data_IF_204103403614
#
_entry.id   IF_204103403614
#
_cell.length_a   1.000
_cell.length_b   1.000
_cell.length_c   1.000
_cell.angle_alpha   90.00
_cell.angle_beta   90.00
_cell.angle_gamma   90.00
#
_symmetry.space_group_name_H-M   'P 1'
#
loop_
_entity.id
_entity.type
_entity.pdbx_description
1 polymer ?
#
# COMPACT_ATOMS: atom_id res chain seq x y z
N UNK A 1 -1.91 10.59 2.86
CA UNK A 1 -1.39 9.15 3.89
C UNK A 1 -0.29 9.48 4.43
N UNK A 2 0.16 9.13 5.64
CA UNK A 2 0.66 9.80 6.57
C UNK A 2 1.74 8.35 7.61
N UNK A 3 2.92 8.41 7.91
CA UNK A 3 3.79 7.71 8.82
C UNK A 3 3.77 8.43 10.29
N UNK A 4 3.14 8.10 11.59
CA UNK A 4 3.63 8.24 12.56
C UNK A 4 4.78 8.69 13.00
N UNK A 5 5.48 9.65 13.13
CA UNK A 5 6.32 10.32 13.39
C UNK A 5 7.04 9.13 14.56
N UNK A 6 6.27 9.09 15.58
CA UNK A 6 6.62 7.83 16.87
C UNK A 6 7.00 6.98 16.60
N UNK A 7 7.13 6.19 15.29
CA UNK A 7 7.39 5.31 14.32
C UNK A 7 8.86 5.39 13.31
N UNK A 8 9.21 6.53 14.02
CA UNK A 8 10.80 7.10 13.31
C UNK A 8 11.90 6.86 13.81
N UNK A 9 12.61 5.98 12.65
CA UNK A 9 13.67 6.06 13.67
C UNK A 9 15.10 6.07 12.48
N UNK A 10 15.81 6.83 13.50
CA UNK A 10 17.13 6.74 12.42
C UNK A 10 18.41 5.01 13.47
N UNK A 11 19.24 5.20 12.20
CA UNK A 11 20.47 4.24 12.76
C UNK A 11 21.70 5.03 12.51
N UNK A 12 22.65 4.74 13.42
CA UNK A 12 23.36 5.54 14.20
C UNK A 12 24.77 4.26 13.88
N UNK A 13 25.48 4.66 12.96
CA UNK A 13 27.11 4.12 12.42
C UNK A 13 27.53 3.42 13.76
N UNK A 14 27.48 3.59 15.23
CA UNK A 14 28.05 3.20 16.31
C UNK A 14 28.78 2.29 16.57
N UNK A 15 29.69 1.42 16.17
CA UNK A 15 29.77 0.84 16.71
C UNK A 15 30.14 0.46 18.48
N UNK A 16 29.71 -0.14 18.75
CA UNK A 16 30.11 -0.12 20.76
C UNK A 16 31.66 0.42 21.12
N UNK A 17 32.32 0.15 20.33
CA UNK A 17 34.06 0.94 20.33
C UNK A 17 33.85 2.33 19.86
N UNK A 18 32.65 2.76 19.39
CA UNK A 18 33.28 4.15 18.72
C UNK A 18 31.78 5.04 20.38
N UNK A 19 31.10 4.48 20.71
CA UNK A 19 30.18 4.98 21.92
C UNK A 19 31.51 5.08 23.06
N UNK A 20 32.88 4.22 23.15
CA UNK A 20 33.29 4.57 24.14
C UNK A 20 34.37 5.66 24.12
N UNK A 21 34.46 6.20 22.71
CA UNK A 21 35.67 7.45 22.56
C UNK A 21 34.67 8.65 22.37
N UNK A 22 33.48 8.67 23.00
CA UNK A 22 32.42 9.95 23.27
C UNK A 22 32.92 10.65 24.49
N UNK A 23 33.30 12.07 25.19
CA UNK A 23 33.49 12.61 25.68
C UNK A 23 32.30 12.96 27.11
N UNK A 24 31.34 12.70 26.53
CA UNK A 24 30.06 12.96 27.26
C UNK A 24 29.38 11.33 27.81
N UNK A 25 29.65 11.09 28.94
CA UNK A 25 28.71 9.81 29.50
C UNK A 25 27.51 10.05 29.22
N UNK A 26 26.91 11.43 29.65
CA UNK A 26 25.48 11.09 30.04
C UNK A 26 24.32 10.94 28.42
N UNK A 27 25.28 11.67 27.48
CA UNK A 27 24.86 11.21 26.09
C UNK A 27 24.98 10.09 25.38
N UNK A 28 26.01 9.21 26.03
CA UNK A 28 26.17 7.63 25.70
C UNK A 28 25.18 6.79 26.50
N UNK A 29 24.41 7.10 27.55
CA UNK A 29 23.71 6.60 27.86
C UNK A 29 22.41 6.65 26.97
N UNK A 30 22.41 7.73 26.82
CA UNK A 30 20.95 8.13 26.04
C UNK A 30 20.58 6.83 24.95
N UNK A 31 22.22 7.30 24.14
CA UNK A 31 22.37 6.11 22.52
C UNK A 31 21.87 4.46 23.28
N UNK A 32 22.67 4.21 24.22
CA UNK A 32 22.48 2.91 24.99
C UNK A 32 21.30 2.87 24.73
N UNK A 33 20.76 3.13 25.61
CA UNK A 33 19.40 3.13 26.40
C UNK A 33 18.41 2.99 25.57
N UNK A 34 18.30 3.46 24.32
CA UNK A 34 16.97 3.61 23.38
C UNK A 34 16.94 2.36 22.41
N UNK A 35 17.68 1.54 22.74
CA UNK A 35 17.72 0.35 21.34
C UNK A 35 19.12 -0.34 21.30
N UNK A 36 18.97 -1.97 21.68
CA UNK A 36 19.61 -2.93 21.35
C UNK A 36 20.76 -2.70 19.82
N UNK A 37 19.47 -2.33 18.63
CA UNK A 37 20.39 -2.35 17.85
C UNK A 37 20.70 -0.76 17.44
N UNK A 38 20.93 0.18 18.02
CA UNK A 38 21.38 1.63 17.77
C UNK A 38 20.48 2.36 16.81
N UNK A 39 19.35 2.21 17.12
CA UNK A 39 17.86 2.35 16.68
C UNK A 39 17.40 3.74 17.38
N UNK A 40 17.68 5.03 17.26
CA UNK A 40 16.88 5.96 17.96
C UNK A 40 15.45 6.63 17.41
N UNK A 41 14.78 7.30 18.19
CA UNK A 41 13.85 7.43 17.61
C UNK A 41 14.03 9.30 16.96
N UNK A 42 13.22 9.53 16.17
CA UNK A 42 14.35 10.94 15.46
C UNK A 42 13.79 12.17 16.11
N UNK A 43 13.46 12.18 17.67
CA UNK A 43 13.19 13.39 18.47
C UNK A 43 14.46 13.04 19.57
N UNK A 44 14.96 11.65 19.33
CA UNK A 44 16.23 11.43 20.46
C UNK A 44 17.57 11.85 19.41
N UNK A 45 17.60 11.15 18.13
CA UNK A 45 18.69 11.63 17.31
C UNK A 45 19.81 12.88 17.18
N UNK A 46 20.96 12.59 17.73
CA UNK A 46 21.92 13.78 17.64
C UNK A 46 22.02 14.95 16.76
N UNK A 47 21.10 14.64 15.49
CA UNK A 47 20.89 15.71 14.27
C UNK A 47 19.66 16.32 14.19
N UNK A 48 18.35 15.73 15.42
CA UNK A 48 17.01 16.78 16.02
C UNK A 48 17.88 17.44 17.51
N UNK A 49 18.63 16.59 18.71
CA UNK A 49 19.34 17.61 19.78
C UNK A 49 19.99 18.70 18.94
N UNK A 50 20.87 18.46 17.84
CA UNK A 50 21.83 19.81 17.88
C UNK A 50 20.66 20.77 17.26
N UNK A 51 19.89 20.54 16.67
CA UNK A 51 18.95 21.67 15.82
C UNK A 51 18.14 22.12 17.48
N UNK A 52 17.62 21.68 18.55
CA UNK A 52 16.57 22.21 19.00
C UNK A 52 17.41 22.62 19.83
N UNK A 53 18.74 22.18 20.73
CA UNK A 53 18.99 22.68 21.44
C UNK A 53 20.49 24.23 20.59
N UNK A 54 20.29 24.39 19.70
CA UNK A 54 21.10 25.32 18.90
C UNK A 54 23.07 24.42 19.40
N UNK A 55 22.87 24.06 19.35
CA UNK A 55 24.19 23.48 19.90
C UNK A 55 25.15 22.41 18.96
N UNK A 56 25.50 22.37 18.70
CA UNK A 56 26.25 20.96 17.42
C UNK A 56 27.33 20.71 17.58
N UNK A 57 27.85 20.50 19.20
CA UNK A 57 29.61 20.50 19.19
C UNK A 57 29.72 18.80 19.15
N UNK A 58 28.34 18.08 19.52
CA UNK A 58 28.32 16.82 20.03
C UNK A 58 27.69 15.97 18.26
N UNK A 59 27.17 16.84 17.89
CA UNK A 59 27.27 16.67 16.11
C UNK A 59 28.44 16.53 15.14
N UNK A 60 29.37 17.49 15.78
CA UNK A 60 30.48 17.50 15.25
C UNK A 60 31.77 16.47 15.85
N UNK A 61 31.69 16.48 17.28
CA UNK A 61 32.63 15.04 17.45
C UNK A 61 31.77 13.74 17.33
N UNK A 62 30.47 13.43 16.59
CA UNK A 62 29.77 12.46 15.65
C UNK A 62 29.98 11.88 14.58
N UNK A 63 30.68 13.65 13.75
CA UNK A 63 31.36 13.60 12.32
C UNK A 63 32.10 12.73 12.49
N UNK A 64 33.02 13.20 13.33
CA UNK A 64 34.72 13.21 13.32
C UNK A 64 34.80 11.99 13.44
N UNK A 65 34.25 11.22 14.44
CA UNK A 65 34.37 9.94 15.32
C UNK A 65 33.86 8.52 14.37
N UNK A 66 32.54 8.84 13.13
CA UNK A 66 32.31 8.50 12.28
C UNK A 66 32.49 8.75 11.09
N UNK A 67 33.75 9.37 10.40
CA UNK A 67 34.28 9.64 9.44
C UNK A 67 33.33 10.03 8.37
N UNK A 68 32.55 10.32 8.69
CA UNK A 68 30.76 10.77 7.13
C UNK A 68 31.47 12.44 7.26
N UNK A 69 32.48 12.66 6.58
CA UNK A 69 32.79 13.77 6.44
C UNK A 69 31.98 14.24 5.00
N UNK A 70 30.99 13.93 4.07
CA UNK A 70 30.39 14.28 3.26
C UNK A 70 28.78 14.84 3.97
N UNK A 71 28.40 14.90 5.48
CA UNK A 71 27.74 15.23 6.38
C UNK A 71 28.28 16.33 7.51
N UNK A 72 28.93 17.10 6.51
CA UNK A 72 29.36 17.97 7.53
C UNK A 72 28.69 19.06 8.34
N UNK A 73 28.94 19.55 9.40
CA UNK A 73 28.32 20.85 10.00
C UNK A 73 27.64 22.10 9.02
N UNK A 74 29.12 22.25 8.15
CA UNK A 74 28.48 23.35 7.18
C UNK A 74 27.34 22.91 5.98
N UNK A 75 27.26 21.71 5.79
CA UNK A 75 26.23 21.42 4.93
C UNK A 75 24.74 21.06 5.70
N UNK A 76 25.34 20.70 6.83
CA UNK A 76 23.70 20.35 7.54
C UNK A 76 23.63 22.12 7.75
N UNK A 77 24.49 22.67 8.27
CA UNK A 77 23.50 24.24 8.46
C UNK A 77 23.07 24.56 7.01
N UNK A 78 23.47 24.82 6.38
CA UNK A 78 23.60 25.37 4.84
C UNK A 78 22.18 24.65 4.36
N UNK A 79 21.48 23.43 4.59
CA UNK A 79 20.51 23.29 4.43
C UNK A 79 19.28 23.55 5.16
N UNK A 80 19.65 23.56 6.35
CA UNK A 80 18.72 24.04 7.31
C UNK A 80 18.41 25.65 7.06
N UNK A 81 19.69 26.37 6.25
CA UNK A 81 19.45 28.02 6.01
C UNK A 81 18.45 28.11 4.45
N UNK A 82 18.61 26.92 3.61
CA UNK A 82 17.83 27.06 2.13
C UNK A 82 17.08 25.63 2.29
N UNK A 83 16.44 25.33 3.67
CA UNK A 83 15.36 24.08 3.55
C UNK A 83 13.96 24.06 2.99
N UNK A 84 13.66 23.60 1.47
CA UNK A 84 12.18 24.22 0.55
C UNK A 84 11.49 23.09 1.25
N UNK A 85 10.55 22.75 1.35
CA UNK A 85 9.54 21.51 1.43
C UNK A 85 9.32 21.13 0.09
N UNK A 86 9.16 22.03 -1.12
CA UNK A 86 8.78 22.08 -2.55
C UNK A 86 9.75 21.00 -2.79
N UNK A 87 11.16 21.02 -2.71
CA UNK A 87 12.28 20.53 -3.20
C UNK A 87 13.11 19.52 -2.36
N UNK A 88 12.08 18.98 -1.36
CA UNK A 88 12.63 17.91 -0.63
C UNK A 88 12.71 16.45 -1.76
N UNK A 89 13.88 15.54 -1.83
CA UNK A 89 14.14 14.50 -1.97
C UNK A 89 13.60 13.74 -1.31
N UNK A 90 13.10 12.56 -2.03
CA UNK A 90 12.51 11.44 -0.92
C UNK A 90 13.64 10.60 -0.05
N UNK A 91 12.90 10.75 1.13
CA UNK A 91 13.74 10.39 2.75
C UNK A 91 13.17 9.08 2.22
N UNK A 92 14.33 8.21 2.20
CA UNK A 92 14.36 6.60 1.99
C UNK A 92 14.39 5.97 3.49
N UNK A 93 13.34 4.88 3.99
CA UNK A 93 13.00 4.14 4.73
C UNK A 93 12.89 3.11 4.99
N UNK A 94 13.51 1.84 5.70
CA UNK A 94 12.93 0.50 5.89
C UNK A 94 12.17 0.25 6.85
N UNK A 95 11.04 -0.76 6.44
CA UNK A 95 10.13 -0.83 7.70
C UNK A 95 10.22 -2.23 7.95
N UNK A 96 10.55 -2.26 9.24
CA UNK A 96 10.09 -3.56 9.99
C UNK A 96 9.03 -3.87 10.26
N UNK A 97 7.91 -4.59 10.24
CA UNK A 97 6.68 -4.95 10.25
C UNK A 97 6.29 -5.51 11.74
N UNK A 98 7.53 -6.04 12.91
CA UNK A 98 7.49 -7.20 13.85
C UNK A 98 7.81 -6.08 14.79
N UNK A 99 8.59 -4.66 14.62
CA UNK A 99 8.64 -3.58 15.40
C UNK A 99 7.59 -2.32 14.97
N UNK A 100 7.30 -2.56 14.19
CA UNK A 100 6.40 -1.43 13.68
C UNK A 100 6.99 0.01 13.46
N UNK A 101 8.71 -0.16 13.24
CA UNK A 101 9.66 0.96 13.04
C UNK A 101 10.03 0.92 11.55
N UNK A 102 10.07 2.60 11.40
CA UNK A 102 10.35 3.11 10.18
C UNK A 102 11.64 3.40 10.16
N UNK A 103 12.91 3.26 10.31
CA UNK A 103 14.55 3.09 10.00
C UNK A 103 14.84 3.90 8.49
N UNK A 104 15.20 5.14 8.96
CA UNK A 104 15.51 6.04 8.46
C UNK A 104 16.90 5.78 7.55
N UNK A 105 17.12 5.63 6.24
CA UNK A 105 18.26 5.10 5.81
C UNK A 105 19.21 6.22 4.79
N UNK A 106 18.37 7.03 4.11
CA UNK A 106 18.79 8.25 3.70
C UNK A 106 17.86 9.22 4.40
N UNK A 107 18.43 10.49 4.53
CA UNK A 107 17.14 11.57 4.31
C UNK A 107 17.11 12.10 6.12
N UNK A 108 18.17 11.73 7.04
CA UNK A 108 17.78 11.64 8.66
C UNK A 108 17.96 13.79 8.81
N UNK A 109 18.79 14.06 8.16
CA UNK A 109 18.70 15.61 8.78
C UNK A 109 17.34 16.40 7.63
N UNK A 110 16.80 15.52 6.57
CA UNK A 110 15.73 16.20 6.42
C UNK A 110 14.35 15.99 7.07
N UNK A 111 13.97 14.80 7.65
CA UNK A 111 13.06 14.84 8.49
C UNK A 111 13.64 15.21 10.07
N UNK A 112 14.72 15.50 10.42
CA UNK A 112 15.12 16.24 11.37
C UNK A 112 14.51 17.80 11.44
N UNK A 113 14.60 18.38 9.88
CA UNK A 113 13.98 19.60 9.84
C UNK A 113 12.58 19.82 9.46
N UNK A 114 11.83 18.86 9.03
CA UNK A 114 10.50 19.07 8.81
C UNK A 114 9.86 18.91 10.13
N UNK A 115 10.71 18.06 10.78
CA UNK A 115 9.62 17.95 12.31
C UNK A 115 9.92 19.71 13.16
N UNK A 116 11.53 19.55 12.73
CA UNK A 116 12.00 21.27 13.24
C UNK A 116 11.44 22.59 13.45
N UNK A 117 11.01 22.46 11.78
CA UNK A 117 10.40 24.01 11.21
C UNK A 117 9.01 23.82 11.19
N UNK A 118 8.09 22.45 12.30
CA UNK A 118 6.78 22.19 11.93
C UNK A 118 6.27 21.88 10.73
N UNK A 119 6.85 21.75 9.81
CA UNK A 119 6.38 21.48 8.56
C UNK A 119 5.41 19.89 8.30
N UNK A 120 5.36 19.85 8.81
CA UNK A 120 4.43 17.88 9.42
C UNK A 120 4.41 18.16 10.98
N UNK A 121 2.97 17.83 10.79
CA UNK A 121 2.21 17.45 12.34
C UNK A 121 2.98 16.48 12.73
N UNK A 122 2.26 15.42 13.16
CA UNK A 122 2.74 13.76 13.97
C UNK A 122 2.90 13.07 12.77
N UNK A 123 3.05 13.43 11.62
CA UNK A 123 3.47 12.04 10.42
C UNK A 123 3.97 12.87 9.32
N UNK A 124 4.75 12.20 8.43
CA UNK A 124 5.65 12.42 7.37
C UNK A 124 4.21 11.83 6.03
N UNK A 125 4.11 12.56 5.32
CA UNK A 125 3.50 12.41 4.10
C UNK A 125 4.74 11.26 3.54
N UNK A 126 3.10 10.76 2.88
CA UNK A 126 3.92 9.26 2.50
C UNK A 126 4.66 9.61 1.11
N UNK A 127 4.69 10.80 0.50
CA UNK A 127 5.01 11.26 -0.86
C UNK A 127 6.36 11.75 -0.56
N UNK A 128 6.48 12.14 0.64
CA UNK A 128 8.15 12.20 1.03
C UNK A 128 8.91 11.07 1.49
N UNK A 129 8.30 10.09 1.29
CA UNK A 129 9.12 9.00 1.38
C UNK A 129 9.19 7.53 0.53
N UNK A 130 10.72 7.16 0.34
CA UNK A 130 10.68 5.99 0.11
C UNK A 130 11.36 4.75 0.79
N UNK A 131 9.87 3.86 0.73
CA UNK A 131 9.43 3.12 1.88
C UNK A 131 9.82 1.47 0.76
N UNK A 132 10.96 1.16 2.11
CA UNK A 132 12.00 -0.41 1.26
C UNK A 132 11.08 -1.11 2.79
N UNK A 133 10.82 -2.46 2.44
CA UNK A 133 10.44 -3.29 3.55
C UNK A 133 11.50 -4.50 3.79
N UNK A 134 12.03 -4.61 5.18
CA UNK A 134 13.08 -5.34 4.95
C UNK A 134 12.77 -7.34 4.85
N UNK A 135 13.56 -8.14 4.73
CA UNK A 135 13.99 -9.34 3.79
C UNK A 135 12.70 -10.38 4.79
N UNK A 136 12.62 -10.02 6.08
CA UNK A 136 11.33 -10.88 6.73
C UNK A 136 9.81 -10.08 6.75
N UNK A 137 9.71 -9.14 6.60
CA UNK A 137 8.42 -8.88 6.02
C UNK A 137 8.36 -9.11 4.91
N UNK A 138 9.27 -9.20 3.67
CA UNK A 138 9.41 -9.43 2.49
C UNK A 138 8.88 -11.20 2.51
N UNK A 139 9.54 -11.79 3.19
CA UNK A 139 9.13 -13.50 3.08
C UNK A 139 7.99 -13.64 3.62
N UNK A 140 7.29 -12.58 4.70
CA UNK A 140 5.90 -13.33 5.55
C UNK A 140 5.19 -13.21 4.00
N UNK A 141 4.91 -11.84 3.58
CA UNK A 141 4.62 -11.47 2.66
C UNK A 141 3.91 -12.57 1.15
N UNK A 142 5.13 -13.36 0.91
CA UNK A 142 5.62 -14.10 0.53
C UNK A 142 4.72 -15.39 0.57
N UNK A 143 5.37 -15.80 1.67
CA UNK A 143 4.05 -16.95 2.28
C UNK A 143 2.94 -16.62 2.26
N UNK A 144 2.21 -15.36 2.59
CA UNK A 144 0.70 -15.06 2.54
C UNK A 144 0.52 -15.45 1.43
N UNK A 145 0.92 -15.15 0.18
CA UNK A 145 0.38 -15.14 -0.90
C UNK A 145 0.25 -16.75 -1.90
N UNK A 146 1.67 -17.57 -1.67
CA UNK A 146 1.63 -18.81 -1.25
C UNK A 146 0.27 -19.59 -1.02
N UNK A 147 -0.26 -19.20 0.32
CA UNK A 147 -1.01 -19.86 0.73
C UNK A 147 -2.55 -19.37 0.25
N UNK A 148 -2.55 -18.35 -0.44
CA UNK A 148 -3.99 -18.26 -1.54
C UNK A 148 -3.79 -18.58 -2.56
N UNK A 149 -2.54 -19.26 -3.31
CA UNK A 149 -2.36 -19.94 -4.47
C UNK A 149 -3.00 -21.38 -3.66
N UNK A 150 -2.62 -21.86 -2.93
CA UNK A 150 -2.75 -23.30 -2.48
C UNK A 150 -3.96 -24.02 -2.57
N UNK A 151 -5.25 -22.83 -2.14
CA UNK A 151 -6.67 -23.53 -2.25
C UNK A 151 -7.35 -23.02 -3.57
N UNK A 152 -6.53 -22.07 -4.53
CA UNK A 152 -7.19 -21.90 -5.65
C UNK A 152 -7.46 -22.98 -6.63
N UNK A 153 -7.20 -24.31 -5.88
CA UNK A 153 -7.65 -25.44 -6.52
C UNK A 153 -8.85 -25.88 -7.15
N UNK A 154 -10.03 -24.73 -7.28
CA UNK A 154 -11.06 -25.27 -7.91
C UNK A 154 -11.11 -25.64 -9.21
N UNK A 155 -10.85 -26.59 -9.06
CA UNK A 155 -10.97 -27.58 -10.37
C UNK A 155 -10.00 -27.58 -11.63
N UNK A 156 -8.56 -27.91 -11.29
CA UNK A 156 -7.48 -27.95 -12.06
C UNK A 156 -6.64 -26.39 -12.86
N UNK A 157 -7.65 -25.36 -12.59
CA UNK A 157 -6.98 -24.25 -12.90
C UNK A 157 -5.85 -24.01 -11.94
N UNK A 158 -5.43 -24.46 -10.94
CA UNK A 158 -4.00 -24.13 -10.37
C UNK A 158 -2.75 -23.70 -10.90
N UNK A 159 -2.47 -24.46 -11.82
CA UNK A 159 -1.15 -25.05 -12.62
C UNK A 159 -1.17 -23.61 -13.41
N UNK A 160 -1.66 -22.56 -13.58
CA UNK A 160 -1.55 -21.30 -14.80
C UNK A 160 -1.49 -20.24 -14.13
N UNK A 161 -1.78 -19.82 -12.73
CA UNK A 161 -2.12 -18.60 -12.07
C UNK A 161 -0.71 -17.93 -11.49
N UNK A 162 0.45 -17.62 -12.25
CA UNK A 162 1.25 -16.91 -12.10
C UNK A 162 1.88 -17.98 -10.80
N UNK A 163 3.13 -17.37 -9.95
CA UNK A 163 4.18 -17.76 -9.11
C UNK A 163 3.32 -17.69 -8.40
N UNK A 164 2.70 -17.10 -7.35
CA UNK A 164 2.41 -15.80 -6.42
C UNK A 164 0.37 -15.75 -6.16
N UNK A 165 0.61 -16.83 -7.12
CA UNK A 165 -1.49 -16.73 -6.72
C UNK A 165 -1.90 -15.76 -8.23
N UNK A 166 -2.98 -14.94 -8.30
CA UNK A 166 -3.70 -14.66 -8.78
C UNK A 166 -3.45 -12.89 -9.04
N UNK A 167 -3.21 -12.15 -8.21
CA UNK A 167 -3.05 -10.77 -8.25
C UNK A 167 -1.34 -10.60 -8.25
N UNK A 168 -0.32 -9.94 -8.69
CA UNK A 168 0.12 -9.61 -8.82
C UNK A 168 0.41 -8.47 -7.87
N UNK A 169 1.45 -8.90 -6.70
CA UNK A 169 1.71 -7.40 -5.79
C UNK A 169 2.68 -6.38 -5.76
N UNK A 170 3.11 -5.49 -6.53
CA UNK A 170 4.14 -4.15 -6.83
C UNK A 170 4.24 -3.25 -6.08
N UNK A 171 3.85 -3.20 -4.60
CA UNK A 171 3.88 -2.61 -3.59
C UNK A 171 5.08 -2.09 -2.95
N UNK A 172 5.95 -0.97 -3.16
CA UNK A 172 6.92 -0.33 -2.73
C UNK A 172 7.68 -1.48 -3.40
N UNK A 173 9.18 -2.06 -2.84
CA UNK A 173 10.43 -3.02 -2.93
C UNK A 173 9.59 -4.71 -3.33
N UNK A 174 8.19 -4.54 -2.52
CA UNK A 174 7.79 -5.84 -3.10
C UNK A 174 7.11 -6.31 -4.50
N UNK A 175 8.20 -7.32 -4.94
CA UNK A 175 7.61 -7.19 -6.34
C UNK A 175 7.22 -8.73 -6.51
N UNK A 176 5.82 -9.50 -6.31
CA UNK A 176 5.45 -10.79 -6.44
C UNK A 176 4.72 -10.99 -7.80
N UNK A 177 4.79 -11.68 -8.98
CA UNK A 177 4.03 -12.12 -9.85
C UNK A 177 3.05 -12.93 -9.85
N UNK A 178 1.98 -12.36 -10.02
CA UNK A 178 0.63 -13.22 -10.11
C UNK A 178 0.11 -13.36 -11.41
N UNK A 179 -0.92 -13.55 -11.61
CA UNK A 179 -1.51 -13.89 -12.95
C UNK A 179 -2.09 -12.19 -13.38
N UNK A 180 -2.70 -11.80 -12.55
CA UNK A 180 -3.34 -10.51 -13.39
C UNK A 180 -2.74 -9.18 -12.63
N UNK A 181 -2.19 -7.95 -13.18
CA UNK A 181 -1.26 -6.71 -12.89
C UNK A 181 -2.10 -5.74 -12.37
N UNK A 182 -2.40 -5.77 -10.85
CA UNK A 182 -3.69 -4.70 -10.85
C UNK A 182 -3.28 -3.46 -11.24
N UNK A 183 -2.13 -2.82 -10.91
CA UNK A 183 -1.56 -1.50 -11.38
C UNK A 183 -1.96 -0.93 -13.14
N UNK A 184 -1.88 -2.14 -14.06
CA UNK A 184 -2.03 -2.05 -14.96
C UNK A 184 -3.71 -1.72 -15.54
N UNK A 185 -4.64 -2.57 -14.92
CA UNK A 185 -5.56 -2.88 -14.88
C UNK A 185 -6.37 -0.73 -14.35
N UNK A 186 -5.82 -0.43 -13.27
CA UNK A 186 -5.97 0.63 -12.35
C UNK A 186 -5.53 2.05 -13.25
N UNK A 187 -4.33 1.82 -13.89
CA UNK A 187 -3.97 3.16 -15.25
C UNK A 187 -5.09 3.04 -16.39
N UNK A 188 -5.81 1.68 -16.40
CA UNK A 188 -6.90 2.52 -17.41
C UNK A 188 -8.06 2.65 -17.14
N UNK A 189 -8.69 2.55 -15.62
CA UNK A 189 -9.55 2.98 -15.33
C UNK A 189 -9.51 4.15 -14.66
N UNK A 190 -7.98 4.66 -14.02
CA UNK A 190 -7.60 5.89 -13.82
C UNK A 190 -7.80 7.10 -15.13
N UNK A 191 -8.25 6.65 -16.23
CA UNK A 191 -8.05 7.12 -17.68
C UNK A 191 -9.83 7.69 -17.40
N UNK A 192 -10.26 7.38 -17.32
CA UNK A 192 -12.11 7.51 -17.19
C UNK A 192 -12.77 8.06 -16.19
N UNK A 193 -12.23 7.54 -14.93
CA UNK A 193 -12.72 8.06 -13.84
C UNK A 193 -11.76 8.39 -12.86
N UNK A 194 -11.85 9.48 -11.41
CA UNK A 194 -11.16 10.03 -10.42
C UNK A 194 -11.84 8.76 -9.56
N UNK A 195 -10.43 8.30 -9.05
CA UNK A 195 -11.04 6.96 -7.60
C UNK A 195 -10.97 7.96 -6.49
N UNK A 196 -9.93 9.14 -6.13
CA UNK A 196 -9.20 9.55 -5.04
C UNK A 196 -10.69 9.55 -4.21
N UNK A 197 -10.21 9.48 -2.78
CA UNK A 197 -11.56 9.90 -2.05
C UNK A 197 -12.76 9.04 -2.03
N UNK A 198 -13.03 8.55 -2.88
CA UNK A 198 -14.33 7.58 -3.34
C UNK A 198 -13.90 6.11 -2.47
N UNK A 199 -15.36 5.77 -1.89
CA UNK A 199 -15.82 4.55 -1.32
C UNK A 199 -15.83 3.22 -2.57
N UNK A 200 -14.78 2.47 -2.49
CA UNK A 200 -15.14 1.23 -3.51
C UNK A 200 -15.66 0.34 -3.04
N UNK A 201 -16.14 -0.74 -3.53
CA UNK A 201 -16.50 -1.93 -3.44
C UNK A 201 -16.09 -3.15 -4.47
N UNK A 202 -15.33 -3.86 -4.13
CA UNK A 202 -14.46 -5.10 -4.74
C UNK A 202 -15.58 -6.14 -4.71
N UNK A 203 -16.20 -7.06 -5.68
CA UNK A 203 -17.14 -8.02 -5.41
C UNK A 203 -16.09 -9.02 -5.87
N UNK A 204 -15.97 -10.09 -5.24
CA UNK A 204 -14.83 -11.19 -6.09
C UNK A 204 -12.95 -10.82 -5.99
N UNK A 205 -13.17 -10.11 -4.75
CA UNK A 205 -11.88 -9.28 -4.55
C UNK A 205 -10.53 -10.49 -4.40
N UNK A 206 -10.53 -11.34 -4.46
CA UNK A 206 -9.44 -12.38 -4.49
C UNK A 206 -8.61 -12.04 -3.30
N UNK A 207 -7.34 -12.11 -3.37
CA UNK A 207 -5.99 -11.42 -2.56
C UNK A 207 -6.15 -9.58 -2.23
N UNK A 208 -7.44 -9.23 -2.73
CA UNK A 208 -7.87 -8.23 -2.66
C UNK A 208 -6.92 -6.75 -3.24
N UNK A 209 -5.93 -7.75 -4.67
CA UNK A 209 -5.20 -6.60 -5.18
C UNK A 209 -5.35 -5.31 -5.71
N UNK A 210 -6.90 -5.45 -6.14
CA UNK A 210 -7.29 -3.83 -6.48
C UNK A 210 -7.38 -2.76 -5.75
N UNK A 211 -7.77 -3.20 -4.63
CA UNK A 211 -7.98 -2.60 -3.62
C UNK A 211 -6.61 -1.90 -2.95
N UNK A 212 -5.90 -2.84 -2.41
CA UNK A 212 -4.76 -2.71 -1.92
C UNK A 212 -3.62 -1.83 -2.45
N UNK A 213 -3.83 -1.52 -4.15
CA UNK A 213 -2.74 -0.72 -4.83
C UNK A 213 -3.66 0.49 -4.56
N UNK A 214 -4.89 0.62 -4.43
CA UNK A 214 -5.38 2.13 -4.35
C UNK A 214 -5.20 3.26 -2.71
N UNK A 215 -3.89 3.56 -2.95
CA UNK A 215 -3.78 4.66 -1.04
C UNK A 215 -4.54 5.74 -0.90
N UNK A 216 -4.99 6.23 -2.14
CA UNK A 216 -5.42 7.85 -1.78
C UNK A 216 -7.83 7.48 -1.90
N UNK A 217 -7.86 5.95 -1.93
CA UNK A 217 -9.61 6.37 -1.63
C UNK A 217 -9.97 6.47 -0.07
N UNK A 218 -11.09 7.04 -0.19
CA UNK A 218 -12.00 6.75 1.32
C UNK A 218 -11.76 5.37 2.15
N UNK A 219 -12.62 4.58 1.03
CA UNK A 219 -13.02 3.57 2.22
C UNK A 219 -12.58 2.48 0.44
N UNK A 220 -12.33 0.92 1.18
CA UNK A 220 -11.94 0.14 0.56
C UNK A 220 -12.88 -0.97 1.12
N UNK A 221 -13.98 -1.76 0.27
CA UNK A 221 -14.54 -3.10 0.74
C UNK A 221 -14.12 -3.94 -0.07
N UNK A 222 -13.56 -5.09 0.53
CA UNK A 222 -13.77 -6.44 -0.31
C UNK A 222 -14.79 -7.60 -0.12
N UNK A 223 -15.17 -8.41 -0.68
CA UNK A 223 -16.15 -9.49 -0.81
C UNK A 223 -15.11 -10.56 -1.80
N UNK A 224 -14.68 -12.01 -1.10
CA UNK A 224 -14.56 -13.44 -1.67
C UNK A 224 -15.02 -14.28 -0.46
N UNK A 225 -15.28 -15.46 -1.17
CA UNK A 225 -15.54 -16.74 -0.56
C UNK A 225 -14.21 -17.63 -0.28
N UNK A 226 -13.14 -16.72 -0.82
CA UNK A 226 -11.57 -17.85 -0.21
C UNK A 226 -11.31 -17.27 1.02
N UNK A 227 -11.05 -17.76 2.43
CA UNK A 227 -11.06 -17.22 3.71
C UNK A 227 -9.50 -16.92 3.45
N UNK A 228 -8.36 -17.85 3.00
CA UNK A 228 -6.69 -17.78 2.32
C UNK A 228 -6.67 -15.80 1.95
N UNK A 229 -7.51 -15.95 0.73
CA UNK A 229 -7.46 -14.45 0.37
C UNK A 229 -7.94 -13.71 0.69
N UNK A 230 -8.74 -13.85 1.44
CA UNK A 230 -9.47 -12.55 3.00
C UNK A 230 -8.64 -12.38 3.42
N UNK A 231 -7.85 -13.44 4.73
CA UNK A 231 -6.83 -13.16 5.45
C UNK A 231 -5.45 -12.64 5.01
N UNK A 232 -4.83 -12.74 3.93
CA UNK A 232 -4.16 -12.52 3.23
C UNK A 232 -4.39 -10.86 2.67
N UNK A 233 -5.10 -10.43 2.44
CA UNK A 233 -5.88 -8.91 1.92
C UNK A 233 -5.79 -8.58 3.16
N UNK A 234 -6.32 -8.84 4.25
CA UNK A 234 -6.91 -7.87 6.09
C UNK A 234 -5.43 -8.02 6.56
N UNK A 235 -4.30 -9.02 6.06
CA UNK A 235 -2.73 -8.80 6.73
C UNK A 235 -2.05 -8.23 5.95
N UNK A 236 -2.17 -8.18 4.91
CA UNK A 236 -1.63 -6.49 4.09
C UNK A 236 -1.97 -5.33 4.02
N UNK A 237 -3.27 -5.25 4.54
CA UNK A 237 -3.46 -4.11 4.99
C UNK A 237 -3.51 -3.34 5.98
N UNK A 238 -3.22 -4.39 7.13
CA UNK A 238 -2.32 -4.15 8.38
C UNK A 238 -1.02 -4.07 8.41
N UNK A 239 -0.04 -4.54 7.42
CA UNK A 239 1.57 -4.32 6.95
C UNK A 239 1.39 -3.08 6.60
N UNK A 240 0.90 -2.40 5.49
CA UNK A 240 0.71 -1.25 4.67
C UNK A 240 0.23 0.20 5.45
N UNK A 241 -0.37 -0.06 6.41
CA UNK A 241 -1.23 0.77 7.41
C UNK A 241 -1.08 1.86 6.65
N UNK A 242 -1.94 2.07 5.61
CA UNK A 242 -2.98 3.24 4.93
C UNK A 242 -3.82 3.81 5.78
N UNK A 243 -3.84 4.96 5.73
CA UNK A 243 -4.76 5.67 6.68
C UNK A 243 -6.02 5.95 6.12
N UNK A 244 -6.50 5.11 4.98
CA UNK A 244 -7.77 4.93 4.16
C UNK A 244 -8.27 3.20 4.78
N UNK A 245 -9.69 3.36 5.48
CA UNK A 245 -10.25 2.41 5.81
C UNK A 245 -10.60 0.66 4.56
N UNK A 246 -10.16 -0.13 4.80
CA UNK A 246 -10.08 -0.81 3.98
C UNK A 246 -10.54 -2.20 4.98
N UNK A 247 -11.84 -2.79 4.59
CA UNK A 247 -12.47 -4.45 5.01
C UNK A 247 -12.66 -5.35 4.13
N UNK A 248 -11.79 -6.52 4.75
CA UNK A 248 -12.31 -7.96 3.73
C UNK A 248 -12.84 -8.81 4.41
N UNK A 249 -14.03 -9.27 3.55
CA UNK A 249 -14.80 -10.64 4.39
C UNK A 249 -15.09 -11.44 3.54
N UNK A 250 -15.04 -12.97 3.87
CA UNK A 250 -15.32 -13.49 3.46
C UNK A 250 -16.83 -13.83 3.55
N UNK A 251 -17.21 -14.27 2.38
CA UNK A 251 -18.71 -14.66 2.13
C UNK A 251 -19.03 -14.83 0.58
N UNK A 252 -19.91 -16.43 0.93
CA UNK A 252 -20.27 -16.98 -0.52
C UNK A 252 -21.49 -16.29 -1.17
N UNK A 253 -20.73 -15.67 -2.39
CA UNK A 253 -21.91 -14.81 -3.24
C UNK A 253 -23.28 -15.20 -3.25
N UNK A 254 -23.19 -17.19 -3.46
CA UNK A 254 -24.32 -17.52 -3.94
C UNK A 254 -25.80 -17.69 -2.58
N UNK A 255 -25.01 -17.30 -1.13
CA UNK A 255 -25.95 -17.22 -0.01
C UNK A 255 -26.29 -15.80 0.91
N UNK A 256 -25.16 -15.04 -0.10
CA UNK A 256 -25.19 -13.47 0.87
C UNK A 256 -26.31 -12.91 0.76
N UNK A 257 -26.84 -12.46 1.51
CA UNK A 257 -27.76 -11.35 1.57
C UNK A 257 -26.66 -10.14 1.29
N UNK A 258 -26.91 -9.56 0.39
CA UNK A 258 -25.86 -8.09 0.28
C UNK A 258 -26.29 -6.92 1.21
N UNK A 259 -27.80 -6.78 1.10
CA UNK A 259 -27.75 -5.92 1.73
C UNK A 259 -27.85 -5.61 3.73
N UNK A 260 -27.98 -6.74 3.95
CA UNK A 260 -27.65 -6.96 5.53
C UNK A 260 -26.29 -7.10 5.63
N UNK A 261 -25.11 -7.21 4.66
CA UNK A 261 -23.66 -7.29 5.10
C UNK A 261 -23.01 -5.75 4.66
N UNK A 262 -23.45 -5.24 3.24
CA UNK A 262 -22.90 -4.03 3.09
C UNK A 262 -23.94 -3.00 3.13
N UNK A 263 -23.06 -2.23 4.63
CA UNK A 263 -24.02 -1.07 4.78
C UNK A 263 -23.62 0.41 5.25
N UNK A 264 -22.74 0.12 3.57
CA UNK A 264 -21.94 1.31 3.41
C UNK A 264 -22.44 2.28 2.11
N UNK A 265 -22.32 3.57 2.19
CA UNK A 265 -22.15 4.25 0.72
C UNK A 265 -21.50 3.71 -0.09
N UNK A 266 -21.64 3.55 -1.36
CA UNK A 266 -20.58 3.13 -2.50
C UNK A 266 -20.46 3.83 -3.35
N UNK A 267 -19.50 4.37 -4.14
CA UNK A 267 -19.40 5.79 -5.06
C UNK A 267 -19.22 4.89 -6.28
N UNK A 268 -18.32 3.59 -6.36
CA UNK A 268 -17.43 2.82 -7.20
C UNK A 268 -17.81 0.96 -7.14
N UNK A 269 -18.27 0.20 -8.17
CA UNK A 269 -18.49 -0.86 -7.83
C UNK A 269 -17.40 -1.61 -8.41
N UNK A 270 -16.35 -2.51 -8.41
CA UNK A 270 -15.28 -3.38 -9.34
C UNK A 270 -16.41 -4.78 -9.40
N UNK A 271 -16.48 -5.17 -10.79
CA UNK A 271 -17.32 -6.48 -11.04
C UNK A 271 -16.03 -6.91 -12.04
N UNK A 272 -15.21 -7.69 -11.07
CA UNK A 272 -14.11 -8.12 -12.26
C UNK A 272 -14.32 -9.51 -12.46
N UNK A 273 -14.59 -10.19 -13.99
CA UNK A 273 -14.07 -11.53 -14.60
C UNK A 273 -15.15 -12.62 -13.93
N UNK A 274 -16.42 -11.88 -12.84
CA UNK A 274 -17.29 -12.64 -11.52
C UNK A 274 -18.04 -13.51 -12.00
N UNK A 275 -19.17 -13.40 -13.26
CA UNK A 275 -20.02 -13.62 -13.58
C UNK A 275 -20.18 -14.86 -13.50
N UNK A 276 -19.33 -15.86 -14.32
CA UNK A 276 -18.98 -17.68 -14.66
C UNK A 276 -18.70 -17.92 -13.52
N UNK A 277 -18.40 -17.52 -12.22
CA UNK A 277 -17.97 -18.23 -11.17
C UNK A 277 -19.32 -18.34 -9.85
N UNK A 278 -20.73 -17.37 -10.22
CA UNK A 278 -21.65 -17.41 -9.20
C UNK A 278 -22.62 -17.53 -10.06
N UNK A 279 -23.54 -18.39 -9.35
CA UNK A 279 -25.03 -19.04 -9.64
C UNK A 279 -25.72 -17.72 -10.08
N UNK A 280 -25.77 -16.71 -8.37
CA UNK A 280 -26.76 -16.02 -8.45
C UNK A 280 -26.31 -14.22 -9.13
N UNK A 281 -25.41 -14.37 -9.82
CA UNK A 281 -24.75 -13.48 -10.95
C UNK A 281 -25.34 -12.14 -11.03
N UNK A 282 -26.28 -12.82 -11.68
CA UNK A 282 -27.78 -11.80 -11.87
C UNK A 282 -28.69 -10.95 -10.69
N UNK A 283 -28.83 -11.47 -9.61
CA UNK A 283 -29.13 -10.86 -8.21
C UNK A 283 -27.99 -10.03 -7.83
N UNK A 284 -26.52 -10.58 -8.40
CA UNK A 284 -25.54 -9.60 -7.32
C UNK A 284 -25.51 -8.22 -8.79
N UNK A 285 -25.77 -8.61 -9.61
CA UNK A 285 -25.42 -7.52 -10.44
C UNK A 285 -26.60 -6.23 -10.00
N UNK A 286 -27.63 -6.73 -10.32
CA UNK A 286 -29.22 -6.06 -10.08
C UNK A 286 -29.01 -5.33 -8.33
N UNK A 287 -28.27 -5.78 -8.04
CA UNK A 287 -27.93 -5.32 -6.21
C UNK A 287 -26.88 -4.00 -6.62
N UNK A 288 -26.07 -4.54 -7.31
CA UNK A 288 -25.02 -3.41 -8.06
C UNK A 288 -25.48 -2.23 -8.75
N UNK A 289 -26.59 -2.03 -9.34
CA UNK A 289 -27.13 -1.15 -10.44
C UNK A 289 -28.33 -0.74 -9.13
N UNK A 290 -28.59 -0.73 -8.60
CA UNK A 290 -29.14 -0.30 -7.09
C UNK A 290 -28.30 0.61 -5.75
N UNK A 291 -27.00 0.44 -5.93
CA UNK A 291 -26.20 0.69 -4.93
C UNK A 291 -24.88 1.75 -5.56
N UNK A 292 -24.74 1.43 -6.62
CA UNK A 292 -23.86 2.62 -7.23
C UNK A 292 -23.69 3.04 -8.36
N UNK A 293 -23.56 4.66 -8.33
CA UNK A 293 -23.56 5.26 -10.38
C UNK A 293 -22.79 4.73 -11.09
N UNK A 294 -21.40 4.27 -10.76
CA UNK A 294 -20.72 3.61 -11.48
C UNK A 294 -20.34 2.16 -11.31
N UNK A 295 -20.24 1.54 -12.14
CA UNK A 295 -19.45 0.36 -12.26
C UNK A 295 -18.52 0.07 -13.09
N UNK A 296 -17.16 -0.71 -12.80
CA UNK A 296 -16.07 -1.03 -13.59
C UNK A 296 -16.46 -2.96 -13.90
N UNK A 297 -16.70 -2.97 -14.89
CA UNK A 297 -17.00 -4.18 -14.99
C UNK A 297 -16.01 -5.02 -16.46
N UNK A 298 -15.30 -6.43 -15.92
CA UNK A 298 -14.75 -7.14 -16.76
C UNK A 298 -15.54 -8.34 -16.99
N UNK A 299 -15.86 -8.96 -18.60
CA UNK A 299 -16.16 -9.81 -18.55
C UNK A 299 -15.54 -11.20 -18.69
N UNK A 300 -16.13 -12.41 -18.34
CA UNK A 300 -14.96 -13.55 -18.43
C UNK A 300 -14.46 -13.77 -19.65
N UNK A 301 -16.28 -14.01 -20.47
CA UNK A 301 -15.33 -14.02 -21.89
C UNK A 301 -17.03 -13.55 -22.75
N UNK A 302 -16.92 -13.79 -24.31
CA UNK A 302 -17.47 -12.91 -25.13
C UNK A 302 -18.77 -13.72 -24.80
N UNK A 303 -19.27 -14.74 -24.61
CA UNK A 303 -20.57 -15.43 -24.55
C UNK A 303 -21.43 -14.62 -23.19
N UNK A 304 -20.82 -15.07 -21.91
CA UNK A 304 -21.04 -14.61 -20.33
C UNK A 304 -21.29 -13.22 -20.75
N UNK A 305 -20.24 -12.72 -21.43
CA UNK A 305 -19.74 -11.24 -21.32
C UNK A 305 -20.99 -10.50 -22.35
N UNK A 306 -21.67 -10.75 -23.70
CA UNK A 306 -22.69 -10.35 -23.86
C UNK A 306 -24.14 -10.39 -23.07
N UNK A 307 -24.41 -11.53 -22.39
CA UNK A 307 -25.57 -11.70 -21.22
C UNK A 307 -26.13 -10.36 -20.31
N UNK A 308 -24.50 -10.25 -19.94
CA UNK A 308 -24.33 -9.51 -18.88
C UNK A 308 -24.92 -8.18 -19.03
N UNK A 309 -23.98 -7.47 -20.50
CA UNK A 309 -24.17 -6.50 -21.05
C UNK A 309 -25.48 -6.44 -21.34
N UNK A 310 -26.37 -7.09 -22.07
CA UNK A 310 -27.72 -7.12 -22.12
C UNK A 310 -28.41 -6.81 -20.76
N UNK A 311 -28.16 -7.45 -19.73
CA UNK A 311 -28.53 -6.70 -18.23
C UNK A 311 -28.44 -5.66 -18.21
N UNK A 312 -27.75 -4.77 -18.20
CA UNK A 312 -27.08 -3.75 -18.14
C UNK A 312 -28.14 -2.56 -19.20
N UNK A 313 -28.24 -2.99 -20.82
CA UNK A 313 -28.92 -2.45 -21.18
C UNK A 313 -30.55 -2.14 -21.00
N UNK A 314 -30.85 -3.40 -20.11
CA UNK A 314 -32.71 -3.47 -19.83
C UNK A 314 -32.54 -2.52 -18.85
N UNK A 315 -31.83 -2.07 -17.43
CA UNK A 315 -31.31 -1.17 -16.88
C UNK A 315 -31.41 0.15 -17.45
N UNK A 316 -31.26 0.47 -18.57
CA UNK A 316 -30.76 1.67 -19.19
C UNK A 316 -29.47 2.39 -19.42
N UNK A 317 -28.51 1.53 -18.20
CA UNK A 317 -27.46 2.00 -18.18
C UNK A 317 -26.71 2.90 -19.29
N UNK A 318 -26.01 3.66 -19.25
CA UNK A 318 -24.48 4.08 -20.05
C UNK A 318 -23.62 3.04 -20.45
N UNK A 319 -23.29 2.26 -21.18
CA UNK A 319 -22.24 1.43 -21.33
C UNK A 319 -21.27 1.72 -21.89
N UNK A 320 -19.53 2.44 -22.05
CA UNK A 320 -18.52 2.82 -22.40
C UNK A 320 -17.21 1.86 -22.57
N UNK A 321 -17.07 1.07 -23.32
CA UNK A 321 -15.58 0.50 -23.58
C UNK A 321 -14.86 1.08 -23.54
N UNK A 322 -14.06 0.80 -22.28
CA UNK A 322 -12.41 1.30 -21.93
C UNK A 322 -11.36 0.50 -21.88
N UNK A 323 -11.44 -0.77 -22.37
CA UNK A 323 -10.21 -1.49 -22.71
C UNK A 323 -11.21 -2.96 -23.79
N UNK A 324 -10.50 -3.10 -24.95
CA UNK A 324 -10.61 -4.15 -25.64
C UNK A 324 -9.81 -5.80 -24.85
N UNK A 325 -9.19 -5.49 -24.59
CA UNK A 325 -8.21 -6.31 -23.66
C UNK A 325 -7.88 -6.24 -22.62
N UNK A 326 -7.16 -7.48 -21.78
CA UNK A 326 -6.83 -7.59 -20.99
C UNK A 326 -5.25 -7.68 -20.64
N UNK A 327 -4.26 -6.84 -21.11
CA UNK A 327 -2.93 -6.66 -21.11
C UNK A 327 -2.48 -6.76 -19.68
N UNK A 328 -3.28 -6.80 -18.65
CA UNK A 328 -2.85 -7.32 -17.20
C UNK A 328 -2.28 -8.42 -16.85
N UNK A 329 -3.11 -9.42 -18.08
CA UNK A 329 -3.25 -10.74 -17.75
C UNK A 329 -1.68 -11.58 -18.14
N UNK A 330 -0.99 -11.67 -16.90
CA UNK A 330 0.45 -12.67 -17.39
C UNK A 330 0.28 -14.02 -18.42
N UNK A 331 -0.83 -14.87 -18.65
CA UNK A 331 -1.27 -15.73 -18.77
C UNK A 331 -1.38 -15.87 -20.49
N UNK A 332 -1.80 -14.95 -21.16
CA UNK A 332 -1.77 -13.93 -22.22
C UNK A 332 -3.41 -14.66 -23.03
N UNK A 333 -4.27 -14.64 -21.07
CA UNK A 333 -5.95 -14.70 -22.01
C UNK A 333 -6.07 -13.24 -21.99
N UNK A 334 -5.74 -12.21 -23.10
CA UNK A 334 -5.94 -10.68 -23.14
C UNK A 334 -7.72 -10.98 -23.70
N UNK A 335 -8.63 -11.81 -23.70
CA UNK A 335 -9.95 -11.57 -24.20
C UNK A 335 -11.39 -10.63 -23.74
N UNK A 336 -10.58 -9.95 -22.41
CA UNK A 336 -11.59 -9.51 -21.64
C UNK A 336 -11.56 -8.69 -21.62
N UNK A 337 -13.21 -8.21 -21.90
CA UNK A 337 -13.23 -6.78 -22.52
C UNK A 337 -13.64 -5.83 -21.29
N UNK A 338 -13.29 -4.29 -20.88
CA UNK A 338 -13.44 -3.72 -19.83
C UNK A 338 -14.32 -2.72 -19.80
N UNK A 339 -15.73 -2.29 -19.26
CA UNK A 339 -16.67 -1.64 -19.24
C UNK A 339 -16.77 -0.36 -18.19
N UNK A 340 -16.84 0.82 -18.15
CA UNK A 340 -17.30 1.57 -17.32
C UNK A 340 -18.73 2.20 -17.66
N UNK A 341 -20.07 1.31 -16.48
CA UNK A 341 -21.21 1.44 -16.41
C UNK A 341 -21.73 2.81 -15.75
N UNK A 342 -22.32 3.46 -16.39
CA UNK A 342 -23.17 4.68 -15.70
C UNK A 342 -24.50 4.02 -15.13
N UNK A 343 -24.66 4.24 -14.29
CA UNK A 343 -26.22 3.47 -14.04
C UNK A 343 -27.11 4.49 -13.90
N UNK A 344 -28.61 4.61 -14.40
CA UNK A 344 -29.45 5.98 -14.00
C UNK A 344 -30.19 6.51 -12.96
#
# INVERSE_FOLDING_TARGET
MSINIDNIYCSHWLKNEYLKSFSNKEKKFAYIKSNPHFHFHIKDSIHYNALINNNFDFYKEYINITNQHEHSLDKFLNLKENFDINKLKKIKVEHNYKSNKYIILDGVHRVCLLVFFKLIDDSIPLEYLDIIYDNNTIEFVKQGLLETKSISHYNGWGNGRGDFGYHSFNIFNMNFKGQRIPNIRLEIIKKHIDLKNKNILDVGCNSGGMLLHLFDINKGYGIDYDINCINFANSMHKLLKFNNEMNFIQRDLDTIDMDSEIKIDIDIIFLFSLGSWIIKWKYIYEWCLKKSRIIIFETNNDEEGKKQIELFKSHKCKINLISESSDDDTTGNNKRKMYLINTV
#
